data_IF_541036212054
#
_entry.id   IF_541036212054
#
_cell.length_a   1.000
_cell.length_b   1.000
_cell.length_c   1.000
_cell.angle_alpha   90.00
_cell.angle_beta   90.00
_cell.angle_gamma   90.00
#
_symmetry.space_group_name_H-M   'P 1'
#
loop_
_entity.id
_entity.type
_entity.pdbx_description
1 polymer ?
#
# COMPACT_ATOMS: atom_id res chain seq x y z
N UNK A 1 18.60 14.78 -18.96
CA UNK A 1 17.65 15.75 -18.47
C UNK A 1 16.77 16.10 -18.05
N UNK A 2 16.20 16.52 -16.65
CA UNK A 2 15.02 15.93 -15.90
C UNK A 2 14.09 16.71 -16.08
N UNK A 3 13.32 17.15 -17.05
CA UNK A 3 12.00 18.38 -17.81
C UNK A 3 11.39 18.25 -16.37
N UNK A 4 11.13 19.24 -15.64
CA UNK A 4 10.20 19.13 -14.70
C UNK A 4 8.94 19.47 -14.96
N UNK A 5 7.95 19.53 -14.87
CA UNK A 5 6.36 19.32 -15.26
C UNK A 5 5.80 20.52 -15.76
N UNK A 6 5.24 20.75 -16.83
CA UNK A 6 4.87 22.32 -16.71
C UNK A 6 4.02 22.86 -16.36
N UNK A 7 3.74 23.67 -15.01
CA UNK A 7 2.30 24.48 -14.41
C UNK A 7 0.92 24.08 -14.12
N UNK A 8 0.74 22.77 -14.69
CA UNK A 8 -0.18 21.68 -14.10
C UNK A 8 0.38 20.64 -13.56
N UNK A 9 0.98 20.78 -12.50
CA UNK A 9 1.93 19.83 -12.29
C UNK A 9 1.51 18.38 -11.74
N UNK A 10 0.47 17.73 -12.58
CA UNK A 10 0.01 16.55 -11.65
C UNK A 10 1.10 15.51 -12.90
N UNK A 11 1.63 14.79 -12.07
CA UNK A 11 2.16 13.33 -12.40
C UNK A 11 0.91 12.64 -13.25
N UNK A 12 1.16 11.28 -14.29
CA UNK A 12 0.35 10.68 -14.48
C UNK A 12 0.38 9.25 -13.46
N UNK A 13 -1.28 9.11 -13.11
CA UNK A 13 -1.67 8.38 -12.19
C UNK A 13 -0.50 6.73 -12.56
N UNK A 14 -0.11 6.16 -11.32
CA UNK A 14 0.44 4.79 -11.91
C UNK A 14 -0.63 3.82 -12.16
N UNK A 15 -0.39 3.13 -13.20
CA UNK A 15 -1.21 2.08 -13.72
C UNK A 15 -1.27 0.90 -12.71
N UNK A 16 -0.51 0.65 -12.11
CA UNK A 16 -0.51 -0.39 -11.02
C UNK A 16 -0.14 0.03 -9.19
N UNK A 17 -1.35 0.73 -8.26
CA UNK A 17 -1.12 0.53 -7.47
C UNK A 17 -0.31 -0.25 -6.14
N UNK A 18 0.51 0.51 -5.84
CA UNK A 18 0.83 -0.79 -5.16
C UNK A 18 0.36 -0.61 -3.45
N UNK A 19 -0.23 0.85 -2.90
CA UNK A 19 -0.71 0.47 -1.86
C UNK A 19 -1.77 -0.30 -1.57
N UNK A 20 -1.66 -0.84 -0.55
CA UNK A 20 -3.29 -1.68 0.04
C UNK A 20 -3.45 -1.65 1.41
N UNK A 21 -4.46 -2.39 2.01
CA UNK A 21 -4.62 -2.70 3.28
C UNK A 21 -4.62 -4.03 3.82
N UNK A 22 -4.37 -4.47 4.63
CA UNK A 22 -3.52 -5.81 4.57
C UNK A 22 -4.57 -5.96 6.46
N UNK A 23 -4.98 -7.03 6.24
CA UNK A 23 -6.01 -7.91 6.99
C UNK A 23 -5.57 -8.90 8.21
N UNK A 24 -5.72 -8.32 9.40
CA UNK A 24 -4.97 -9.47 10.29
C UNK A 24 -6.06 -10.55 10.95
N UNK A 25 -5.72 -12.14 11.01
CA UNK A 25 -6.48 -12.61 12.01
C UNK A 25 -7.82 -13.01 11.13
N UNK A 26 -8.31 -14.95 11.00
CA UNK A 26 -9.73 -15.28 11.33
C UNK A 26 -9.75 -15.01 13.18
N UNK A 27 -10.83 -14.44 13.49
CA UNK A 27 -10.65 -14.80 14.70
C UNK A 27 -12.52 -13.47 15.45
N UNK A 28 -12.33 -13.62 16.60
CA UNK A 28 -13.68 -13.11 17.21
C UNK A 28 -13.67 -11.80 17.25
N UNK A 29 -12.33 -10.99 17.52
CA UNK A 29 -12.32 -9.79 16.91
C UNK A 29 -11.20 -8.98 16.44
N UNK A 30 -12.18 -8.82 14.74
CA UNK A 30 -11.49 -8.24 13.46
C UNK A 30 -10.27 -6.96 14.31
N UNK A 31 -9.04 -7.46 14.16
CA UNK A 31 -8.42 -5.83 13.77
C UNK A 31 -8.55 -5.09 12.96
N UNK A 32 -8.48 -4.00 13.02
CA UNK A 32 -8.51 -2.39 11.92
C UNK A 32 -7.39 -3.07 10.85
N UNK A 33 -7.49 -3.25 9.88
CA UNK A 33 -6.72 -3.64 8.32
C UNK A 33 -5.89 -2.12 8.00
N UNK A 34 -4.44 -2.61 8.28
CA UNK A 34 -2.85 -2.10 8.47
C UNK A 34 -2.53 -1.29 6.72
N UNK A 35 -2.14 -0.37 7.30
CA UNK A 35 -1.47 0.23 5.47
C UNK A 35 -0.13 -0.79 5.30
N UNK A 36 -0.11 -0.94 4.29
CA UNK A 36 1.23 -1.67 3.51
C UNK A 36 1.25 -1.33 1.60
N UNK A 37 2.16 -1.86 1.39
CA UNK A 37 2.92 -1.89 0.30
C UNK A 37 3.24 -2.05 -0.64
N UNK A 38 3.08 -2.88 -1.09
CA UNK A 38 3.32 -4.16 -2.45
C UNK A 38 4.37 -4.48 -3.10
N UNK A 39 5.56 -5.29 -2.99
CA UNK A 39 6.75 -4.78 -3.57
C UNK A 39 6.88 -5.31 -4.65
N UNK A 40 6.45 -6.81 -4.76
CA UNK A 40 5.83 -7.89 -5.90
C UNK A 40 5.39 -8.72 -5.59
N UNK A 41 5.27 -9.66 -6.57
CA UNK A 41 4.30 -11.15 -6.60
C UNK A 41 5.35 -12.04 -7.15
N UNK A 42 4.37 -13.09 -6.60
CA UNK A 42 4.61 -14.41 -6.98
C UNK A 42 3.40 -15.41 -7.17
N UNK A 43 4.05 -16.40 -8.04
CA UNK A 43 2.72 -17.32 -8.21
C UNK A 43 3.43 -18.93 -7.11
N UNK A 44 2.73 -19.49 -6.21
CA UNK A 44 3.08 -20.51 -6.13
C UNK A 44 1.61 -21.86 -6.46
N UNK A 45 1.48 -22.76 -6.69
CA UNK A 45 1.21 -23.40 -7.57
C UNK A 45 -0.19 -22.65 -8.41
N UNK A 46 -1.57 -22.94 -7.93
CA UNK A 46 -2.86 -21.89 -8.07
C UNK A 46 -2.81 -20.61 -7.34
N UNK A 47 -2.17 -20.05 -6.38
CA UNK A 47 -1.98 -19.21 -5.36
C UNK A 47 -1.09 -18.10 -5.41
N UNK A 48 -2.16 -16.95 -5.60
CA UNK A 48 -0.69 -15.35 -5.79
C UNK A 48 -0.42 -15.15 -4.43
N UNK A 49 0.69 -14.54 -4.48
CA UNK A 49 1.14 -14.28 -3.21
C UNK A 49 1.78 -12.63 -3.47
N UNK A 50 2.21 -11.77 -2.89
CA UNK A 50 2.50 -10.39 -3.19
C UNK A 50 3.22 -9.97 -1.39
N UNK A 51 4.82 -9.84 -2.06
CA UNK A 51 5.46 -9.40 -1.29
C UNK A 51 5.42 -8.07 -0.31
N UNK A 52 4.84 -7.58 0.96
CA UNK A 52 4.37 -6.64 1.31
C UNK A 52 5.28 -6.47 2.63
N UNK A 53 5.27 -5.26 2.83
CA UNK A 53 5.67 -4.21 4.08
C UNK A 53 4.70 -3.48 4.50
N UNK A 54 4.57 -3.91 5.69
CA UNK A 54 3.22 -3.20 6.93
C UNK A 54 3.25 -2.58 7.44
N UNK A 55 2.22 -1.62 8.44
CA UNK A 55 2.01 -1.16 10.05
C UNK A 55 1.29 -2.30 10.67
N UNK A 56 2.26 -3.38 11.36
CA UNK A 56 1.47 -4.04 12.06
C UNK A 56 1.10 -3.42 13.52
N UNK A 57 -0.59 -3.12 13.13
CA UNK A 57 -1.08 -2.46 14.84
C UNK A 57 -1.77 -3.52 15.46
N UNK A 58 -1.59 -4.63 15.59
CA UNK A 58 -1.92 -5.07 16.24
C UNK A 58 -1.81 -5.49 17.98
N UNK A 59 -0.61 -5.00 17.63
CA UNK A 59 0.51 -4.48 19.50
C UNK A 59 0.01 -3.56 20.05
N UNK A 60 0.37 -3.64 21.46
CA UNK A 60 0.54 -2.27 22.17
C UNK A 60 1.10 -0.89 20.71
N UNK A 61 2.28 -1.30 20.29
CA UNK A 61 2.73 -0.07 19.58
C UNK A 61 2.47 -0.61 18.10
N UNK A 62 2.88 0.12 17.29
CA UNK A 62 2.90 0.06 16.11
C UNK A 62 4.38 -0.55 15.45
N UNK A 63 4.42 -1.71 14.44
CA UNK A 63 5.74 -2.05 14.10
C UNK A 63 5.76 -2.23 12.83
N UNK A 64 6.54 -1.98 12.25
CA UNK A 64 7.13 -2.73 10.23
C UNK A 64 6.87 -4.26 10.71
N UNK A 65 6.51 -4.66 9.42
CA UNK A 65 6.42 -5.94 9.42
C UNK A 65 6.72 -6.07 7.66
N UNK A 66 7.36 -7.68 7.32
CA UNK A 66 7.17 -7.94 5.93
C UNK A 66 7.37 -9.44 5.68
N UNK A 67 6.43 -9.67 4.96
CA UNK A 67 6.23 -11.41 4.66
C UNK A 67 5.52 -11.30 2.85
N UNK A 68 5.71 -12.49 2.78
CA UNK A 68 5.05 -12.87 1.46
C UNK A 68 3.12 -13.34 2.08
N UNK A 69 2.22 -12.50 1.57
CA UNK A 69 1.00 -12.55 1.94
C UNK A 69 0.07 -13.30 0.67
N UNK A 70 -0.95 -14.18 1.25
CA UNK A 70 -1.98 -14.63 0.15
C UNK A 70 -2.62 -13.34 -0.48
N UNK A 71 -2.86 -13.49 -1.49
CA UNK A 71 -4.14 -12.12 -2.38
C UNK A 71 -5.60 -12.22 -1.33
N UNK A 72 -6.26 -13.13 -0.66
CA UNK A 72 -7.01 -13.11 0.22
C UNK A 72 -6.66 -11.66 1.48
N UNK A 73 -5.48 -11.75 1.66
CA UNK A 73 -4.96 -10.93 3.21
C UNK A 73 -5.23 -9.87 2.48
N UNK A 74 -5.23 -9.24 1.29
CA UNK A 74 -4.55 -7.58 0.77
C UNK A 74 -5.92 -7.27 -0.09
N UNK A 75 -5.91 -5.95 0.28
CA UNK A 75 -6.96 -5.45 -0.66
C UNK A 75 -6.30 -3.65 -1.58
N UNK A 76 -6.22 -3.96 -2.29
CA UNK A 76 -5.93 -2.76 -2.92
C UNK A 76 -6.03 -1.21 -2.66
N UNK A 77 -5.48 -0.62 -2.21
CA UNK A 77 -5.97 1.21 -2.27
C UNK A 77 -5.28 2.08 -3.26
N UNK A 78 -6.54 2.65 -3.74
CA UNK A 78 -6.41 3.55 -4.59
C UNK A 78 -5.17 4.95 -4.17
N UNK A 79 -4.18 5.22 -4.11
CA UNK A 79 -3.54 6.37 -3.91
C UNK A 79 -3.50 6.99 -5.13
N UNK A 80 -4.07 9.04 -4.76
CA UNK A 80 -3.44 9.88 -5.60
C UNK A 80 -1.59 10.12 -5.44
N UNK A 81 -1.30 10.07 -6.75
CA UNK A 81 0.18 10.62 -7.11
C UNK A 81 0.20 12.40 -6.59
N UNK A 82 -0.61 12.86 -6.79
CA UNK A 82 -0.52 14.79 -6.93
C UNK A 82 -1.25 15.52 -5.76
N UNK A 83 -0.59 14.41 -4.94
CA UNK A 83 -1.40 14.83 -3.34
C UNK A 83 -0.75 16.32 -2.77
N UNK A 84 0.88 16.87 -3.41
CA UNK A 84 1.50 17.67 -2.68
C UNK A 84 0.96 19.01 -4.05
N UNK A 85 -0.18 19.54 -3.65
CA UNK A 85 -0.82 20.65 -4.38
C UNK A 85 -0.67 21.80 -3.30
N UNK A 86 0.17 21.69 -2.58
CA UNK A 86 0.37 22.53 -1.36
C UNK A 86 0.82 24.01 -2.27
N UNK A 87 -0.22 25.11 -2.60
CA UNK A 87 0.08 26.14 -2.72
C UNK A 87 0.66 26.75 -1.61
N UNK A 88 1.86 28.09 -1.48
CA UNK A 88 2.31 29.04 -0.99
C UNK A 88 1.54 29.02 0.46
N UNK A 89 2.06 28.09 1.55
CA UNK A 89 1.63 27.66 2.66
C UNK A 89 1.06 29.72 3.48
N UNK A 90 -0.23 29.31 3.48
CA UNK A 90 -1.43 30.40 4.67
C UNK A 90 -0.85 30.04 5.81
#
# INVERSE_FOLDING_TARGET
MSANPPKNDAWPQPRRWRHCWVRFGQGNCPAAPAPGLILDWRREGRRWLAWVIWIDNTGRRDTVRQAWLPVSAIRPAKSDINVWNDGPWR
#
